data_IF_475360729203
#
_entry.id   IF_475360729203
#
_cell.length_a   1.000
_cell.length_b   1.000
_cell.length_c   1.000
_cell.angle_alpha   90.00
_cell.angle_beta   90.00
_cell.angle_gamma   90.00
#
_symmetry.space_group_name_H-M   'P 1'
#
loop_
_entity.id
_entity.type
_entity.pdbx_description
1 polymer ?
#
# COMPACT_ATOMS: atom_id res chain seq x y z
N UNK A 1 12.87 -6.51 -7.10
CA UNK A 1 14.34 -7.53 -7.21
C UNK A 1 15.66 -7.42 -6.41
N UNK A 2 16.05 -5.58 -6.69
CA UNK A 2 17.24 -6.05 -5.59
C UNK A 2 17.31 -5.78 -4.00
N UNK A 3 16.32 -5.95 -3.69
CA UNK A 3 16.11 -6.19 -1.90
C UNK A 3 16.09 -7.77 -1.77
N UNK A 4 15.45 -8.42 -2.51
CA UNK A 4 15.31 -9.74 -2.79
C UNK A 4 16.78 -10.30 -2.64
N UNK A 5 17.44 -9.93 -3.97
CA UNK A 5 18.88 -10.39 -3.89
C UNK A 5 19.68 -10.15 -3.06
N UNK A 6 19.40 -8.87 -2.65
CA UNK A 6 19.90 -8.26 -0.84
C UNK A 6 20.33 -9.37 -0.16
N UNK A 7 18.46 -9.86 0.26
CA UNK A 7 18.19 -10.63 1.44
C UNK A 7 18.29 -12.04 1.46
N UNK A 8 18.03 -12.66 -0.12
CA UNK A 8 18.12 -13.95 -0.42
C UNK A 8 18.79 -14.04 -1.65
N UNK A 9 19.40 -15.73 -1.63
CA UNK A 9 19.97 -15.99 -2.91
C UNK A 9 19.59 -15.79 -4.65
N UNK A 10 20.07 -15.47 -5.48
CA UNK A 10 19.28 -15.24 -6.87
C UNK A 10 17.84 -15.85 -7.03
N UNK A 11 18.62 -17.37 -7.08
CA UNK A 11 17.46 -18.36 -7.46
C UNK A 11 16.16 -17.89 -6.57
N UNK A 12 16.06 -17.85 -5.31
CA UNK A 12 15.10 -17.62 -4.68
C UNK A 12 14.36 -16.44 -4.79
N UNK A 13 15.34 -15.29 -5.28
CA UNK A 13 15.01 -13.74 -5.50
C UNK A 13 14.20 -13.78 -7.06
N UNK A 14 14.48 -14.54 -7.88
CA UNK A 14 13.89 -14.80 -9.38
C UNK A 14 12.79 -15.51 -9.08
N UNK A 15 12.85 -16.47 -8.55
CA UNK A 15 11.21 -16.91 -8.10
C UNK A 15 10.11 -15.69 -7.37
N UNK A 16 10.59 -15.22 -6.57
CA UNK A 16 9.60 -14.53 -5.47
C UNK A 16 9.27 -13.54 -6.17
N UNK A 17 10.12 -12.66 -6.98
CA UNK A 17 10.07 -11.51 -8.43
C UNK A 17 8.42 -11.41 -8.94
N UNK A 18 8.13 -12.50 -9.28
CA UNK A 18 6.57 -12.66 -9.69
C UNK A 18 5.12 -11.83 -9.40
N UNK A 19 5.57 -12.78 -7.73
CA UNK A 19 4.61 -11.83 -6.74
C UNK A 19 4.15 -10.69 -6.67
N UNK A 20 5.45 -9.65 -7.02
CA UNK A 20 5.47 -8.32 -6.55
C UNK A 20 5.23 -7.83 -8.05
N UNK A 21 5.80 -8.52 -9.22
CA UNK A 21 5.49 -7.70 -10.49
C UNK A 21 3.58 -8.07 -10.80
N UNK A 22 2.93 -8.79 -10.77
CA UNK A 22 1.53 -9.53 -10.74
C UNK A 22 0.53 -9.56 -9.15
N UNK A 23 1.27 -8.70 -8.30
CA UNK A 23 0.76 -8.16 -7.13
C UNK A 23 -0.99 -7.91 -7.51
N UNK A 24 -1.87 -8.04 -7.14
CA UNK A 24 -2.87 -7.58 -7.22
C UNK A 24 -3.64 -6.51 -6.41
N UNK A 25 -2.78 -6.27 -5.58
CA UNK A 25 -2.95 -4.45 -4.83
C UNK A 25 -1.95 -3.58 -5.55
N UNK A 26 -1.06 -4.05 -5.65
CA UNK A 26 0.11 -3.14 -6.52
C UNK A 26 -0.52 -2.97 -8.41
N UNK A 27 -1.22 -3.82 -8.94
CA UNK A 27 -1.82 -3.66 -10.25
C UNK A 27 -3.05 -2.76 -10.06
N UNK A 28 -3.72 -2.94 -9.12
CA UNK A 28 -4.98 -2.50 -8.61
C UNK A 28 -4.72 -0.89 -8.42
N UNK A 29 -3.87 -0.12 -7.70
CA UNK A 29 -3.37 1.11 -7.22
C UNK A 29 -2.28 1.79 -8.07
N UNK A 30 -1.80 1.23 -8.99
CA UNK A 30 -0.63 1.46 -9.31
C UNK A 30 -1.05 2.38 -11.28
N UNK A 31 -1.77 2.03 -11.28
CA UNK A 31 -2.53 3.26 -12.60
C UNK A 31 -3.04 4.66 -11.79
N UNK A 32 -3.71 4.16 -10.62
CA UNK A 32 -4.06 5.92 -10.44
C UNK A 32 -3.48 6.67 -9.86
N UNK A 33 -3.59 8.12 -10.50
CA UNK A 33 -2.45 9.31 -10.43
C UNK A 33 -2.72 9.52 -9.24
N UNK A 34 -2.36 9.09 -8.57
CA UNK A 34 -1.90 9.36 -7.18
C UNK A 34 -0.17 8.69 -6.58
N UNK A 35 -0.02 8.71 -4.87
CA UNK A 35 1.32 8.28 -4.85
C UNK A 35 1.10 6.77 -4.47
N UNK A 36 0.37 6.00 -4.77
CA UNK A 36 0.48 4.69 -4.52
C UNK A 36 0.73 3.83 -5.35
N UNK A 37 1.80 4.24 -6.39
CA UNK A 37 3.04 3.67 -6.67
C UNK A 37 4.31 4.43 -6.38
N UNK A 38 4.48 5.46 -5.78
CA UNK A 38 5.78 5.94 -5.02
C UNK A 38 5.75 5.39 -3.67
N UNK A 39 4.81 5.37 -2.69
CA UNK A 39 5.02 4.85 -1.28
C UNK A 39 5.79 3.60 -0.87
N UNK A 40 4.98 2.32 -2.18
CA UNK A 40 5.47 1.52 -2.29
C UNK A 40 6.97 0.84 -2.28
N UNK A 41 7.31 1.56 -3.36
CA UNK A 41 8.37 2.20 -4.18
C UNK A 41 9.31 2.85 -2.64
N UNK A 42 9.12 3.65 -1.89
CA UNK A 42 9.93 4.48 -1.21
C UNK A 42 9.74 3.40 -0.10
N UNK A 43 9.15 2.30 0.49
CA UNK A 43 8.81 1.85 1.70
C UNK A 43 10.41 0.60 1.23
N UNK A 44 9.91 0.03 -0.01
CA UNK A 44 11.15 -0.74 -0.39
C UNK A 44 12.02 -0.51 -0.37
N UNK A 45 12.43 0.84 -1.07
CA UNK A 45 13.87 1.61 -0.94
C UNK A 45 14.13 1.85 0.67
N UNK A 46 13.62 2.31 1.22
CA UNK A 46 14.03 2.46 2.47
C UNK A 46 14.36 1.03 3.18
N UNK A 47 13.86 0.38 3.36
CA UNK A 47 14.03 -0.66 3.85
C UNK A 47 15.27 -1.53 3.26
N UNK A 48 15.52 -1.49 1.62
CA UNK A 48 17.29 -1.87 1.53
C UNK A 48 18.32 -0.58 2.18
N UNK A 49 17.78 0.24 1.50
CA UNK A 49 18.81 1.42 2.36
C UNK A 49 19.08 1.42 3.74
N UNK A 50 18.17 1.04 5.14
CA UNK A 50 18.47 0.65 6.11
C UNK A 50 19.33 -0.90 6.16
N UNK A 51 19.06 -2.07 5.79
CA UNK A 51 19.37 -2.91 6.12
C UNK A 51 21.23 -2.86 5.17
N UNK A 52 21.44 -2.35 4.38
CA UNK A 52 22.65 -1.34 3.56
C UNK A 52 23.45 -0.91 4.85
N UNK A 53 23.01 0.13 5.08
CA UNK A 53 23.60 0.94 6.07
C UNK A 53 24.64 0.20 7.36
N UNK A 54 22.67 -1.04 7.85
CA UNK A 54 23.67 -1.60 9.07
C UNK A 54 24.69 -3.04 8.59
N UNK A 55 24.19 -3.22 6.86
CA UNK A 55 25.40 -4.30 6.86
C UNK A 55 26.91 -3.54 6.35
N UNK A 56 26.89 -2.42 6.39
CA UNK A 56 27.93 -1.53 6.52
C UNK A 56 28.65 -0.99 7.68
N UNK A 57 27.84 -0.72 8.38
CA UNK A 57 28.67 -0.46 9.69
C UNK A 57 29.02 -1.73 10.73
N UNK A 58 29.04 -2.68 10.17
CA UNK A 58 30.31 -3.96 10.92
C UNK A 58 29.07 -4.47 11.90
N UNK A 59 27.98 -4.73 11.88
CA UNK A 59 26.98 -5.60 12.63
C UNK A 59 26.83 -7.25 12.17
N UNK A 60 27.88 -7.39 11.30
CA UNK A 60 28.56 -9.05 10.72
C UNK A 60 29.77 -9.15 11.90
N UNK A 61 29.47 -10.41 12.44
CA UNK A 61 30.53 -10.83 14.24
C UNK A 61 32.37 -11.01 13.26
N UNK A 62 31.96 -11.13 11.62
CA UNK A 62 33.26 -11.60 11.19
C UNK A 62 34.11 -10.71 10.43
N UNK A 63 33.79 -9.40 10.38
CA UNK A 63 34.91 -8.09 10.42
C UNK A 63 35.86 -8.06 11.87
N UNK A 64 36.35 -8.83 12.24
CA UNK A 64 37.78 -8.75 12.42
C UNK A 64 38.32 -7.72 12.19
N UNK A 65 38.97 -5.76 12.53
CA UNK A 65 39.68 -5.14 12.33
C UNK A 65 40.55 -5.88 11.38
N UNK A 66 40.89 -5.25 9.82
CA UNK A 66 41.70 -5.72 9.29
C UNK A 66 42.23 -4.07 9.14
N UNK A 67 43.27 -3.84 9.82
CA UNK A 67 44.48 -2.80 9.03
C UNK A 67 43.62 -1.43 9.86
N UNK A 68 44.51 -0.37 10.72
CA UNK A 68 45.02 0.93 10.51
C UNK A 68 44.87 1.52 9.41
N UNK A 69 43.98 2.46 9.63
CA UNK A 69 43.90 3.79 8.24
C UNK A 69 42.33 3.45 7.54
N UNK A 70 41.60 4.01 8.40
CA UNK A 70 40.28 4.40 7.72
C UNK A 70 40.49 5.84 7.44
N UNK A 71 40.54 6.37 5.86
CA UNK A 71 40.59 7.00 5.62
C UNK A 71 39.16 8.54 5.77
N UNK A 72 39.10 9.30 6.32
CA UNK A 72 37.67 10.42 6.39
C UNK A 72 36.45 10.20 5.73
N UNK A 73 37.33 9.95 3.94
CA UNK A 73 36.50 9.52 3.09
C UNK A 73 35.83 8.36 2.92
N UNK A 74 35.94 7.05 4.03
CA UNK A 74 35.50 6.00 4.76
C UNK A 74 34.42 6.42 5.04
N UNK A 75 34.49 6.90 6.12
CA UNK A 75 33.34 7.73 6.93
C UNK A 75 32.46 7.62 6.47
N UNK A 76 32.62 8.88 5.34
CA UNK A 76 31.79 9.43 5.03
C UNK A 76 31.14 8.78 3.81
N UNK A 77 31.59 7.78 3.23
CA UNK A 77 31.47 6.49 2.36
C UNK A 77 29.97 5.86 3.17
N UNK A 78 30.37 5.64 4.68
CA UNK A 78 29.72 4.57 5.42
C UNK A 78 28.47 5.28 5.94
N UNK A 79 28.74 6.62 6.00
CA UNK A 79 27.48 7.43 6.46
C UNK A 79 26.37 7.45 5.28
N UNK A 80 26.51 7.86 4.09
CA UNK A 80 25.71 8.37 2.66
C UNK A 80 24.46 7.06 2.94
N UNK A 81 24.40 5.71 2.53
CA UNK A 81 23.41 5.15 3.10
C UNK A 81 22.66 5.34 4.56
N UNK A 82 22.49 5.71 5.64
CA UNK A 82 22.34 6.75 6.31
C UNK A 82 21.36 7.53 5.68
N UNK A 83 22.55 8.63 5.63
CA UNK A 83 21.52 9.82 4.61
C UNK A 83 20.86 9.61 3.86
N UNK A 84 20.22 8.84 2.58
CA UNK A 84 19.86 8.43 1.91
C UNK A 84 18.86 7.96 2.30
N UNK A 85 19.10 6.83 3.54
CA UNK A 85 17.67 6.80 4.43
C UNK A 85 16.88 7.34 5.28
N UNK A 86 17.09 8.42 5.53
CA UNK A 86 16.73 9.72 6.50
C UNK A 86 16.15 10.46 5.18
N UNK A 87 16.95 10.66 4.04
CA UNK A 87 15.97 11.62 3.01
C UNK A 87 14.90 10.94 2.71
N UNK A 88 15.15 9.35 2.41
CA UNK A 88 13.69 8.65 1.69
C UNK A 88 12.63 8.46 3.00
N UNK A 89 13.13 8.21 4.43
CA UNK A 89 12.11 8.36 5.16
C UNK A 89 11.09 9.30 4.84
N UNK A 90 11.87 11.01 5.26
CA UNK A 90 11.04 12.18 4.58
C UNK A 90 10.29 12.28 3.50
N UNK A 91 10.78 11.84 2.18
CA UNK A 91 10.13 11.70 1.41
C UNK A 91 9.17 10.74 1.69
N UNK A 92 8.79 9.82 1.55
CA UNK A 92 7.84 8.98 2.33
C UNK A 92 6.43 9.76 3.44
N UNK A 93 7.00 10.49 4.46
CA UNK A 93 6.07 11.40 5.08
C UNK A 93 5.47 12.65 4.23
N UNK A 94 6.49 12.77 3.70
CA UNK A 94 5.46 13.82 2.48
C UNK A 94 4.72 13.21 1.49
N UNK A 95 5.12 12.00 1.16
CA UNK A 95 4.39 11.28 -0.11
C UNK A 95 2.70 11.02 1.20
N UNK A 96 2.66 10.34 2.03
CA UNK A 96 1.55 9.74 2.65
C UNK A 96 2.11 9.35 4.28
N UNK A 97 0.96 9.80 5.18
CA UNK A 97 1.20 9.77 6.48
C UNK A 97 1.12 8.13 6.90
N UNK A 98 0.64 7.16 6.23
CA UNK A 98 0.39 5.92 6.59
C UNK A 98 2.43 5.39 6.25
N UNK A 99 2.98 5.99 6.05
CA UNK A 99 4.40 5.66 5.82
C UNK A 99 5.06 5.55 7.07
N UNK A 100 4.31 6.24 8.30
CA UNK A 100 5.18 6.39 9.53
C UNK A 100 4.90 4.45 10.08
N UNK A 101 3.94 3.56 10.03
CA UNK A 101 3.99 2.37 10.24
C UNK A 101 4.85 2.11 9.82
N UNK A 102 5.88 2.28 8.54
CA UNK A 102 6.80 1.32 8.24
C UNK A 102 7.85 1.86 8.27
N UNK A 103 8.27 3.25 8.74
CA UNK A 103 9.28 3.58 9.20
C UNK A 103 9.18 3.19 11.50
N UNK A 104 8.12 3.40 11.85
CA UNK A 104 8.01 2.97 13.03
C UNK A 104 8.39 1.27 13.27
N UNK A 105 7.81 -0.03 12.12
CA UNK A 105 8.68 -0.75 12.09
C UNK A 105 9.86 -0.85 11.91
N UNK A 106 10.28 -0.43 11.36
CA UNK A 106 11.93 -0.22 11.30
C UNK A 106 12.91 0.40 12.64
N UNK A 107 12.37 1.30 13.36
CA UNK A 107 12.93 1.40 14.59
C UNK A 107 13.13 0.40 15.65
N UNK A 108 11.73 -0.73 15.56
CA UNK A 108 11.20 -1.65 16.12
C UNK A 108 12.35 -2.94 15.40
N UNK A 109 12.38 -2.82 14.89
CA UNK A 109 13.32 -4.22 13.64
C UNK A 109 14.76 -3.31 14.41
N UNK A 110 14.80 -2.81 14.53
CA UNK A 110 16.36 -1.79 14.92
C UNK A 110 16.60 -2.34 16.08
N UNK A 111 15.41 -2.19 16.62
CA UNK A 111 15.70 -1.90 18.42
C UNK A 111 16.23 -4.16 18.71
N UNK A 112 15.37 -4.28 18.12
CA UNK A 112 15.51 -6.23 18.00
C UNK A 112 16.56 -7.04 17.84
N UNK A 113 17.35 -6.42 15.86
CA UNK A 113 17.96 -6.54 15.59
C UNK A 113 19.52 -6.31 16.22
N UNK A 114 19.86 -4.96 17.08
CA UNK A 114 21.13 -4.87 18.36
C UNK A 114 20.59 -5.82 19.07
N UNK A 115 19.39 -5.34 19.61
CA UNK A 115 19.88 -6.07 21.37
C UNK A 115 19.58 -7.59 20.85
N UNK A 116 19.63 -8.49 19.62
CA UNK A 116 19.67 -10.03 19.80
C UNK A 116 21.44 -10.57 19.28
N UNK A 117 21.73 -9.36 19.20
CA UNK A 117 23.22 -9.28 18.73
C UNK A 117 24.35 -8.62 20.04
N UNK A 118 23.57 -7.74 20.79
CA UNK A 118 23.83 -7.74 22.03
C UNK A 118 24.70 -6.38 21.98
N UNK A 119 24.30 -5.39 20.90
CA UNK A 119 25.06 -4.16 20.72
C UNK A 119 23.87 -3.12 20.72
N UNK A 120 22.47 -3.23 22.39
CA UNK A 120 21.67 -2.14 22.31
C UNK A 120 22.12 -0.89 22.89
N UNK A 121 23.49 -0.90 23.37
CA UNK A 121 23.89 0.39 23.74
C UNK A 121 23.82 1.44 22.21
N UNK A 122 23.66 0.63 21.12
CA UNK A 122 24.35 1.46 19.94
C UNK A 122 22.84 2.62 19.21
N UNK A 123 22.12 1.52 19.88
CA UNK A 123 20.36 2.13 19.57
C UNK A 123 20.25 3.75 19.36
N UNK A 124 20.41 4.40 20.56
CA UNK A 124 20.37 6.07 20.27
C UNK A 124 20.94 6.71 19.23
N UNK A 125 22.08 6.29 18.61
CA UNK A 125 22.62 6.63 17.46
C UNK A 125 22.27 5.93 16.25
N UNK A 126 21.34 5.06 15.86
CA UNK A 126 20.52 4.70 15.41
C UNK A 126 19.61 5.29 14.74
N UNK A 127 18.70 6.22 15.55
CA UNK A 127 17.95 6.95 15.54
C UNK A 127 18.13 8.30 14.89
N UNK A 128 19.52 8.62 14.97
CA UNK A 128 20.22 9.88 14.39
C UNK A 128 19.62 10.08 12.85
N UNK A 129 19.75 9.08 11.92
CA UNK A 129 18.42 9.40 10.84
C UNK A 129 17.55 9.63 10.63
N UNK A 130 16.68 9.26 11.44
CA UNK A 130 15.22 9.61 11.92
C UNK A 130 15.37 10.74 12.48
N UNK A 131 16.16 11.57 13.33
CA UNK A 131 16.23 12.52 13.69
C UNK A 131 16.10 14.06 12.68
N UNK A 132 17.14 13.62 11.30
CA UNK A 132 17.71 14.05 10.36
C UNK A 132 16.47 14.20 9.44
N UNK A 133 15.57 13.12 9.23
CA UNK A 133 14.06 13.11 9.04
C UNK A 133 13.29 13.95 9.39
N UNK A 134 13.19 13.71 10.32
CA UNK A 134 12.39 14.88 11.18
C UNK A 134 12.40 16.36 10.85
N UNK A 135 13.66 16.78 11.25
CA UNK A 135 14.39 18.23 10.95
C UNK A 135 13.73 18.51 9.40
N UNK A 136 14.56 17.29 8.17
CA UNK A 136 14.25 17.48 6.76
C UNK A 136 12.00 17.97 6.77
N UNK A 137 11.62 17.27 7.73
CA UNK A 137 9.92 17.25 7.51
C UNK A 137 9.32 18.40 8.71
N UNK A 138 10.11 19.29 9.10
CA UNK A 138 10.29 20.37 10.22
C UNK A 138 8.80 21.43 9.34
N UNK A 139 9.69 21.99 7.96
CA UNK A 139 8.67 22.77 7.12
C UNK A 139 7.14 21.99 6.69
N UNK A 140 7.18 20.95 6.77
CA UNK A 140 5.34 20.41 6.54
C UNK A 140 4.56 20.16 7.92
N UNK A 141 5.32 20.68 8.99
CA UNK A 141 4.54 20.27 10.48
C UNK A 141 3.13 21.27 10.26
N UNK A 142 3.80 22.50 10.27
CA UNK A 142 2.11 23.28 10.36
C UNK A 142 0.77 23.12 9.22
N UNK A 143 1.56 22.55 8.07
CA UNK A 143 0.37 21.96 6.85
C UNK A 143 -0.32 20.38 7.50
N UNK A 144 0.72 19.82 8.20
CA UNK A 144 0.25 18.47 8.69
C UNK A 144 -0.91 18.58 9.73
N UNK A 145 -0.53 19.70 11.07
CA UNK A 145 -1.12 19.70 11.87
C UNK A 145 -2.59 20.63 11.36
N UNK A 146 -2.48 21.43 10.55
CA UNK A 146 -3.87 21.84 10.06
C UNK A 146 -4.51 21.24 9.21
N UNK A 147 -4.63 20.09 8.66
CA UNK A 147 -4.96 18.89 7.81
C UNK A 147 -5.33 18.03 9.22
N UNK A 148 -5.53 17.68 10.39
CA UNK A 148 -5.80 16.86 11.10
C UNK A 148 -6.56 17.72 11.84
N UNK A 149 -6.55 19.07 12.19
CA UNK A 149 -7.33 19.90 13.05
C UNK A 149 -8.61 20.15 12.41
N UNK A 150 -8.69 20.24 10.86
CA UNK A 150 -9.58 20.76 9.64
C UNK A 150 -10.73 19.96 9.62
N UNK A 151 -10.74 18.47 10.09
CA UNK A 151 -11.42 17.45 9.96
C UNK A 151 -11.62 16.84 8.13
N UNK A 152 -10.64 17.58 7.59
CA UNK A 152 -10.47 17.26 5.68
C UNK A 152 -10.14 16.36 5.23
N UNK A 153 -10.51 14.95 5.83
CA UNK A 153 -10.64 14.16 5.53
C UNK A 153 -11.69 13.44 5.53
N UNK A 154 -12.12 13.17 4.42
CA UNK A 154 -13.61 12.82 3.73
C UNK A 154 -14.26 11.65 5.15
N UNK A 155 -14.86 11.51 5.30
CA UNK A 155 -15.50 10.75 6.59
C UNK A 155 -15.76 9.24 6.00
N UNK A 156 -14.90 8.43 6.20
CA UNK A 156 -15.39 6.85 5.60
C UNK A 156 -16.29 6.23 6.06
N UNK A 157 -17.52 5.84 5.32
CA UNK A 157 -18.30 5.11 5.98
C UNK A 157 -18.55 3.73 6.92
N UNK A 158 -17.17 3.26 6.27
CA UNK A 158 -17.56 1.91 7.27
C UNK A 158 -16.61 1.67 8.02
N UNK A 159 -17.05 1.72 9.33
CA UNK A 159 -16.28 1.14 10.29
C UNK A 159 -15.59 0.06 10.25
N UNK A 160 -14.51 -0.72 11.03
CA UNK A 160 -13.54 -1.26 11.37
C UNK A 160 -14.49 -2.69 11.75
N UNK A 161 -14.74 -3.86 11.08
CA UNK A 161 -15.56 -4.66 11.30
C UNK A 161 -14.64 -6.38 11.04
N UNK A 162 -15.13 -7.20 11.30
CA UNK A 162 -14.23 -8.86 11.18
C UNK A 162 -14.25 -8.79 9.50
N UNK A 163 -15.17 -8.14 9.03
CA UNK A 163 -15.85 -8.26 7.48
C UNK A 163 -14.56 -7.37 6.61
N UNK A 164 -14.21 -6.68 7.09
CA UNK A 164 -13.40 -5.67 6.41
C UNK A 164 -12.02 -6.22 6.59
N UNK A 165 -11.34 -7.04 7.62
CA UNK A 165 -10.38 -7.72 8.07
C UNK A 165 -10.27 -8.80 6.88
N UNK A 166 -11.21 -9.50 6.57
CA UNK A 166 -11.16 -10.29 5.67
C UNK A 166 -11.15 -10.29 4.14
N UNK A 167 -11.46 -8.70 3.95
CA UNK A 167 -11.62 -8.21 2.48
C UNK A 167 -10.10 -7.75 2.45
N UNK A 168 -9.55 -7.36 3.83
CA UNK A 168 -8.00 -6.93 3.31
C UNK A 168 -7.28 -7.92 2.50
N UNK A 169 -6.99 -8.98 3.47
CA UNK A 169 -6.93 -10.33 2.92
C UNK A 169 -7.35 -11.04 1.62
N UNK A 170 -8.42 -10.67 1.48
CA UNK A 170 -8.64 -11.34 -0.15
C UNK A 170 -8.72 -10.26 -1.17
N UNK A 171 -8.51 -9.15 -0.80
CA UNK A 171 -7.71 -7.79 -1.73
C UNK A 171 -6.12 -8.58 -1.83
N UNK A 172 -5.46 -8.69 -0.80
CA UNK A 172 -3.82 -8.91 -0.75
C UNK A 172 -3.80 -9.96 -1.48
N UNK A 173 -4.93 -11.03 -1.90
CA UNK A 173 -4.42 -12.37 -2.32
C UNK A 173 -5.42 -12.58 -3.90
N UNK A 174 -6.08 -11.99 -3.94
CA UNK A 174 -7.22 -11.88 -5.19
C UNK A 174 -7.21 -10.68 -6.21
N UNK A 175 -7.14 -9.79 -5.49
CA UNK A 175 -7.46 -8.37 -5.80
C UNK A 175 -8.94 -7.79 -6.11
N UNK A 176 -9.83 -8.21 -5.35
CA UNK A 176 -11.29 -8.59 -5.69
C UNK A 176 -11.44 -8.41 -4.18
N UNK A 177 -12.76 -7.36 -3.92
CA UNK A 177 -13.38 -7.23 -2.96
C UNK A 177 -14.70 -7.64 -3.02
N UNK A 178 -14.60 -9.35 -2.54
CA UNK A 178 -15.87 -9.84 -3.04
C UNK A 178 -16.63 -9.96 -1.53
N UNK A 179 -16.81 -9.12 -0.91
CA UNK A 179 -17.83 -9.47 0.27
C UNK A 179 -18.70 -10.61 0.30
N UNK A 180 -19.20 -11.40 -0.39
CA UNK A 180 -19.91 -13.03 -0.47
C UNK A 180 -19.19 -14.08 -0.97
N UNK A 181 -18.21 -13.63 -1.57
CA UNK A 181 -17.44 -15.37 -2.20
C UNK A 181 -16.54 -15.77 -0.67
N UNK A 182 -16.19 -14.88 0.00
CA UNK A 182 -14.96 -14.56 1.04
C UNK A 182 -14.60 -15.50 1.76
N UNK A 183 -15.44 -15.53 2.58
CA UNK A 183 -14.87 -16.56 3.91
C UNK A 183 -14.22 -17.75 3.21
N UNK A 184 -15.03 -18.55 2.83
CA UNK A 184 -14.75 -19.88 2.86
C UNK A 184 -13.30 -19.96 1.86
N UNK A 185 -13.13 -18.87 0.44
CA UNK A 185 -11.91 -18.53 0.04
C UNK A 185 -10.72 -18.42 0.42
N UNK A 186 -10.98 -16.89 2.14
CA UNK A 186 -10.26 -16.37 2.84
C UNK A 186 -9.85 -17.67 3.39
N UNK A 187 -10.56 -18.29 4.00
CA UNK A 187 -9.93 -19.63 5.55
C UNK A 187 -9.34 -20.43 4.02
N UNK A 188 -9.19 -20.90 3.25
CA UNK A 188 -9.00 -21.96 2.02
C UNK A 188 -7.05 -20.79 2.42
N UNK A 189 -7.42 -19.72 2.22
CA UNK A 189 -6.11 -19.35 1.63
C UNK A 189 -5.41 -19.09 2.68
N UNK A 190 -5.91 -19.12 3.72
CA UNK A 190 -5.48 -18.54 5.55
C UNK A 190 -4.70 -19.98 5.76
N UNK A 191 -5.40 -21.31 5.61
CA UNK A 191 -5.01 -22.61 5.83
C UNK A 191 -3.38 -23.33 4.78
N UNK A 192 -4.01 -22.71 3.75
CA UNK A 192 -2.81 -22.79 2.80
C UNK A 192 -1.21 -22.13 3.06
N UNK A 193 -1.30 -20.44 3.33
CA UNK A 193 -0.51 -20.01 4.24
C UNK A 193 -0.08 -20.35 5.37
N UNK A 194 -0.86 -21.41 6.27
CA UNK A 194 -0.82 -21.69 7.37
C UNK A 194 0.19 -23.30 7.46
N UNK A 195 -0.11 -23.82 6.09
CA UNK A 195 0.56 -25.08 5.60
C UNK A 195 1.57 -24.42 5.27
N UNK A 196 1.88 -23.32 4.35
CA UNK A 196 3.13 -23.03 3.67
C UNK A 196 4.01 -22.86 5.02
N UNK A 197 3.92 -21.57 6.19
CA UNK A 197 4.14 -21.10 7.44
C UNK A 197 4.98 -22.32 7.95
N UNK A 198 4.00 -23.18 8.16
CA UNK A 198 4.15 -24.56 9.20
C UNK A 198 5.27 -25.70 8.18
N UNK A 199 5.52 -25.71 7.07
CA UNK A 199 6.26 -26.15 6.30
C UNK A 199 7.44 -25.88 5.82
N UNK A 200 7.86 -24.11 5.96
CA UNK A 200 8.97 -24.18 5.99
C UNK A 200 9.69 -24.10 7.22
N UNK A 201 9.05 -23.95 8.47
CA UNK A 201 9.37 -24.10 10.04
C UNK A 201 10.02 -25.31 10.10
N UNK A 202 9.98 -26.76 10.01
CA UNK A 202 9.95 -28.04 9.61
C UNK A 202 11.29 -27.92 8.69
N UNK A 203 11.66 -27.40 7.83
CA UNK A 203 12.91 -27.07 7.02
C UNK A 203 14.09 -27.07 7.56
N UNK A 204 14.30 -26.70 8.75
CA UNK A 204 14.90 -25.65 9.47
C UNK A 204 15.82 -26.61 10.49
N UNK A 205 14.66 -27.62 11.15
CA UNK A 205 15.35 -28.58 12.03
C UNK A 205 15.83 -30.03 11.41
N UNK A 206 15.44 -30.24 10.29
CA UNK A 206 16.69 -31.24 9.19
C UNK A 206 17.86 -30.84 8.81
N UNK A 207 17.55 -29.24 8.72
CA UNK A 207 19.41 -28.81 8.61
C UNK A 207 20.43 -28.83 9.59
N UNK A 208 20.07 -28.81 11.00
CA UNK A 208 20.63 -28.80 11.91
C UNK A 208 21.51 -30.02 11.97
N UNK A 209 20.66 -31.36 11.68
CA UNK A 209 21.55 -32.81 11.75
C UNK A 209 22.16 -33.48 10.99
N UNK A 210 22.38 -32.86 9.78
CA UNK A 210 23.30 -33.63 8.91
C UNK A 210 24.60 -33.06 8.81
N UNK A 211 25.21 -32.45 9.54
CA UNK A 211 26.49 -31.30 8.88
C UNK A 211 27.34 -32.29 9.98
N UNK A 212 27.07 -33.20 10.84
CA UNK A 212 28.23 -34.01 11.73
C UNK A 212 28.53 -35.16 11.02
N UNK A 213 28.44 -35.80 9.53
CA UNK A 213 29.27 -36.74 8.98
C UNK A 213 30.01 -36.39 7.59
N UNK A 214 31.40 -36.96 7.44
CA UNK A 214 31.97 -36.94 6.02
C UNK A 214 32.06 -35.89 5.57
N UNK A 215 33.35 -35.40 4.97
CA UNK A 215 33.70 -34.78 4.14
C UNK A 215 34.17 -35.31 2.82
N UNK A 216 33.36 -35.02 2.04
CA UNK A 216 33.94 -35.53 0.18
C UNK A 216 33.11 -34.58 -0.31
N UNK A 217 33.30 -33.93 -1.98
CA UNK A 217 33.36 -33.33 -2.95
C UNK A 217 31.50 -32.23 -3.12
N UNK A 218 30.63 -34.10 -2.56
CA UNK A 218 29.82 -33.73 -2.42
C UNK A 218 29.13 -32.56 -1.42
N UNK A 219 30.23 -32.50 -0.48
CA UNK A 219 30.09 -32.13 0.62
C UNK A 219 30.05 -30.17 0.55
N UNK A 220 30.84 -30.05 -0.40
CA UNK A 220 31.20 -28.33 -0.82
C UNK A 220 29.21 -27.87 -1.22
N UNK A 221 28.75 -29.08 -2.06
CA UNK A 221 27.56 -29.09 -2.69
C UNK A 221 25.85 -28.82 -1.67
N UNK A 222 26.41 -29.49 -0.37
CA UNK A 222 25.19 -29.54 0.43
C UNK A 222 25.76 -28.55 1.38
N UNK A 223 26.78 -27.73 1.79
CA UNK A 223 27.19 -26.59 2.52
C UNK A 223 26.59 -25.13 1.79
N UNK A 224 26.60 -25.15 0.58
CA UNK A 224 26.30 -23.95 0.09
C UNK A 224 24.56 -24.20 -0.43
N UNK A 225 24.02 -25.45 -0.23
CA UNK A 225 22.50 -25.40 -0.51
C UNK A 225 21.81 -25.06 1.54
N UNK A 226 22.88 -24.98 2.61
CA UNK A 226 22.46 -25.27 3.46
C UNK A 226 22.56 -23.97 4.07
N UNK A 227 23.54 -22.93 3.42
CA UNK A 227 23.91 -22.00 3.73
C UNK A 227 22.84 -20.98 2.67
N UNK A 228 22.24 -21.44 1.51
CA UNK A 228 20.74 -20.74 0.67
C UNK A 228 19.80 -20.83 1.71
N UNK A 229 19.76 -22.00 2.27
CA UNK A 229 18.35 -22.19 2.94
C UNK A 229 18.37 -21.38 4.35
N UNK A 230 19.29 -21.05 4.85
CA UNK A 230 19.46 -20.19 6.04
C UNK A 230 19.00 -18.62 5.77
N UNK A 231 19.57 -18.22 4.71
CA UNK A 231 19.95 -17.15 4.15
C UNK A 231 18.30 -16.82 3.79
N UNK A 232 17.77 -17.63 3.32
CA UNK A 232 16.05 -17.39 2.63
C UNK A 232 15.28 -17.66 3.38
N UNK A 233 15.89 -18.45 4.63
CA UNK A 233 14.89 -18.24 6.11
C UNK A 233 15.19 -17.27 6.99
N UNK A 234 15.82 -16.59 6.90
CA UNK A 234 16.33 -15.03 7.46
C UNK A 234 15.77 -14.35 6.72
N UNK A 235 15.69 -13.95 5.47
CA UNK A 235 15.25 -13.55 4.52
C UNK A 235 13.51 -13.27 4.80
N UNK A 236 13.26 -14.41 4.95
CA UNK A 236 11.56 -14.92 4.95
C UNK A 236 11.18 -14.15 6.61
N UNK A 237 11.97 -14.46 7.65
CA UNK A 237 11.50 -13.84 8.74
C UNK A 237 11.62 -12.75 8.50
N UNK A 238 12.87 -11.86 8.06
CA UNK A 238 12.62 -9.93 8.35
C UNK A 238 11.09 -9.41 7.25
N UNK A 239 11.05 -10.23 5.95
CA UNK A 239 10.05 -9.98 5.40
C UNK A 239 8.48 -10.47 5.84
N UNK A 240 8.19 -10.70 6.81
CA UNK A 240 7.22 -11.28 7.83
C UNK A 240 7.16 -10.52 8.49
N UNK A 241 7.99 -9.62 9.28
CA UNK A 241 8.51 -8.59 10.20
C UNK A 241 7.92 -7.37 9.86
N UNK A 242 8.15 -6.94 8.11
CA UNK A 242 8.26 -5.75 7.23
C UNK A 242 6.59 -5.89 6.94
N UNK A 243 6.04 -6.70 6.43
CA UNK A 243 4.55 -7.24 6.37
C UNK A 243 3.85 -7.13 7.17
N UNK A 244 3.92 -7.61 8.46
CA UNK A 244 2.75 -8.19 9.19
C UNK A 244 2.85 -7.09 10.32
N UNK A 245 4.40 -6.31 10.85
CA UNK A 245 4.36 -5.43 11.72
C UNK A 245 3.31 -4.31 11.89
N UNK A 246 4.32 -3.75 10.59
CA UNK A 246 3.36 -2.26 10.41
C UNK A 246 1.92 -2.62 9.82
N UNK A 247 1.24 -3.42 9.26
CA UNK A 247 0.10 -4.33 9.54
C UNK A 247 -0.88 -3.62 10.72
N UNK A 248 -0.08 -4.69 11.58
CA UNK A 248 -0.83 -4.87 12.98
C UNK A 248 -0.62 -3.53 14.00
N UNK A 249 0.22 -2.55 13.58
CA UNK A 249 0.52 -1.19 13.81
C UNK A 249 -0.59 -0.03 13.52
N UNK A 250 -1.01 -0.60 12.03
CA UNK A 250 -1.85 0.11 11.49
C UNK A 250 -3.07 -0.10 12.23
N UNK A 251 -3.39 -1.41 12.52
CA UNK A 251 -4.87 -2.06 12.54
C UNK A 251 -5.26 -1.68 14.04
N UNK A 252 -4.53 -1.71 14.72
CA UNK A 252 -4.31 -1.21 16.21
C UNK A 252 -4.29 0.23 16.28
N UNK A 253 -4.04 1.06 15.63
CA UNK A 253 -4.07 2.30 15.36
C UNK A 253 -5.89 2.77 15.07
N UNK A 254 -6.26 1.99 13.96
CA UNK A 254 -7.30 2.13 13.09
C UNK A 254 -8.53 2.00 14.72
N UNK A 255 -8.45 0.86 15.40
CA UNK A 255 -9.29 0.17 15.98
C UNK A 255 -9.16 1.42 17.28
N UNK A 256 -8.15 1.80 17.64
CA UNK A 256 -8.16 3.16 18.95
C UNK A 256 -8.29 4.39 18.38
N UNK A 257 -8.21 4.80 17.30
CA UNK A 257 -9.35 5.75 16.77
C UNK A 257 -10.38 5.57 16.42
N UNK A 258 -11.13 4.72 16.10
CA UNK A 258 -12.04 4.84 15.18
C UNK A 258 -13.45 5.13 16.20
N UNK A 259 -13.51 4.86 17.85
CA UNK A 259 -14.09 5.44 18.67
C UNK A 259 -13.98 6.49 19.06
N UNK A 260 -13.14 7.48 18.69
CA UNK A 260 -13.40 8.66 18.24
C UNK A 260 -13.59 9.95 16.90
N UNK A 261 -14.21 8.78 16.46
CA UNK A 261 -13.69 9.17 14.79
C UNK A 261 -15.93 8.44 14.56
N UNK A 262 -16.63 8.29 15.00
CA UNK A 262 -17.97 7.29 14.99
C UNK A 262 -18.53 8.46 14.52
N UNK A 263 -19.57 8.56 13.71
CA UNK A 263 -19.71 7.19 13.17
C UNK A 263 -19.13 6.86 11.59
N UNK A 264 -17.59 7.35 11.66
CA UNK A 264 -17.24 7.55 10.50
C UNK A 264 -15.32 6.41 10.86
N UNK A 265 -15.47 5.42 9.83
CA UNK A 265 -13.92 4.28 9.96
C UNK A 265 -13.07 5.09 9.64
N UNK A 266 -12.02 4.54 10.19
CA UNK A 266 -10.57 5.03 9.54
C UNK A 266 -10.08 4.17 8.85
N UNK A 267 -10.59 2.97 8.61
CA UNK A 267 -9.40 1.88 7.93
C UNK A 267 -10.05 2.01 6.49
N UNK A 268 -9.22 2.04 5.04
CA UNK A 268 -9.28 1.85 4.10
C UNK A 268 -7.91 0.85 3.38
N UNK A 269 -8.63 -0.17 2.60
CA UNK A 269 -7.26 -1.05 1.64
C UNK A 269 -6.23 -0.48 1.30
N UNK A 270 -5.85 0.97 1.35
CA UNK A 270 -4.93 1.80 0.18
C UNK A 270 -4.03 1.82 1.73
N UNK A 271 -4.50 2.08 2.71
CA UNK A 271 -3.11 1.86 3.75
C UNK A 271 -2.63 1.31 3.34
N UNK A 272 -2.90 -0.17 3.28
CA UNK A 272 -1.75 -1.28 3.22
C UNK A 272 -0.92 -1.52 2.15
N UNK A 273 -1.14 -0.32 0.85
CA UNK A 273 0.03 0.07 0.23
C UNK A 273 1.49 -0.15 0.37
N UNK A 274 1.71 1.14 1.52
CA UNK A 274 3.29 1.25 1.86
C UNK A 274 3.73 -0.32 1.93
N UNK A 275 3.26 -1.04 2.68
CA UNK A 275 3.42 -2.95 3.01
C UNK A 275 3.13 -3.77 2.46
N UNK A 276 1.98 -3.81 1.14
CA UNK A 276 2.07 -4.27 0.82
C UNK A 276 2.79 -5.48 -0.10
N UNK A 277 4.43 -4.61 -0.67
CA UNK A 277 5.11 -5.23 -1.47
C UNK A 277 5.89 -6.30 -0.69
N UNK A 278 6.20 -6.28 0.78
CA UNK A 278 6.52 -6.91 1.63
C UNK A 278 6.21 -8.35 1.58
N UNK A 279 4.48 -8.04 1.79
CA UNK A 279 3.62 -9.42 1.97
C UNK A 279 3.86 -10.56 0.72
N UNK A 280 4.10 -9.68 -0.37
CA UNK A 280 4.19 -10.63 -1.45
C UNK A 280 5.31 -11.06 -1.61
N UNK A 281 6.72 -10.31 -1.63
CA UNK A 281 7.91 -10.95 -1.35
C UNK A 281 8.10 -12.00 -0.45
N UNK A 282 7.24 -11.91 0.64
CA UNK A 282 7.65 -13.35 1.59
C UNK A 282 6.61 -13.97 0.69
N UNK A 283 5.31 -13.79 0.64
CA UNK A 283 4.77 -15.07 0.21
C UNK A 283 5.69 -15.73 -0.78
N UNK A 284 6.08 -14.84 -1.99
CA UNK A 284 7.17 -15.68 -3.04
C UNK A 284 8.11 -16.14 -2.91
N UNK A 285 8.70 -15.68 -1.62
CA UNK A 285 9.58 -16.44 -1.06
C UNK A 285 9.38 -17.22 -0.22
N UNK A 286 8.16 -17.65 0.31
CA UNK A 286 8.08 -18.88 1.02
C UNK A 286 7.67 -20.38 -0.18
N UNK A 287 6.88 -19.80 -1.13
CA UNK A 287 6.77 -20.66 -2.44
C UNK A 287 8.19 -20.91 -2.80
N UNK A 288 8.93 -20.39 -3.10
CA UNK A 288 10.30 -20.56 -4.20
C UNK A 288 10.97 -21.60 -2.66
N UNK A 289 10.93 -21.55 -1.67
CA UNK A 289 11.83 -22.46 -0.35
C UNK A 289 10.94 -23.25 -0.79
N UNK A 290 9.70 -24.13 -0.25
CA UNK A 290 9.07 -24.89 -1.32
C UNK A 290 9.56 -25.81 -2.80
N UNK A 291 9.34 -24.89 -3.55
CA UNK A 291 9.50 -25.51 -4.66
C UNK A 291 11.46 -25.82 -5.00
N UNK A 292 12.23 -25.42 -4.64
CA UNK A 292 13.23 -25.41 -4.57
C UNK A 292 14.17 -26.64 -3.06
N UNK A 293 13.30 -26.72 -1.97
CA UNK A 293 13.47 -27.53 -1.02
C UNK A 293 13.28 -29.11 -1.26
N UNK A 294 12.08 -29.02 -2.00
CA UNK A 294 11.72 -30.36 -2.54
C UNK A 294 12.69 -31.99 -2.93
N UNK A 295 13.66 -30.98 -3.82
CA UNK A 295 14.48 -31.71 -4.31
C UNK A 295 15.11 -33.05 -3.47
N UNK A 296 15.47 -32.76 -2.02
CA UNK A 296 16.69 -33.31 -1.21
C UNK A 296 16.56 -33.92 -0.07
N UNK A 297 15.26 -35.12 -0.16
CA UNK A 297 14.54 -35.55 0.49
C UNK A 297 13.97 -36.72 0.47
N UNK A 298 14.78 -37.59 0.17
CA UNK A 298 14.28 -39.22 -0.43
C UNK A 298 14.23 -39.82 0.84
N UNK A 299 14.33 -39.56 2.14
CA UNK A 299 13.16 -40.48 3.25
C UNK A 299 12.08 -40.00 3.67
N UNK A 300 11.19 -40.73 3.57
CA UNK A 300 9.73 -40.43 4.50
C UNK A 300 8.91 -41.30 4.24
N UNK A 301 8.38 -42.34 4.72
CA UNK A 301 7.49 -42.89 4.74
C UNK A 301 6.42 -42.19 4.20
N UNK A 302 4.83 -43.07 4.42
CA UNK A 302 3.72 -42.27 4.16
C UNK A 302 3.07 -40.83 4.09
N UNK A 303 2.91 -40.75 5.15
CA UNK A 303 2.72 -39.43 5.98
C UNK A 303 3.56 -38.23 5.38
N UNK A 304 4.98 -38.51 5.24
CA UNK A 304 5.91 -37.77 4.71
C UNK A 304 5.87 -37.67 3.04
N UNK A 305 5.02 -38.31 2.10
CA UNK A 305 4.92 -38.24 1.18
C UNK A 305 3.47 -37.45 1.10
N UNK A 306 2.33 -37.55 1.54
CA UNK A 306 1.41 -36.55 1.52
C UNK A 306 1.55 -35.15 1.83
N UNK A 307 2.24 -35.04 3.15
CA UNK A 307 2.47 -33.61 3.39
C UNK A 307 3.24 -32.73 2.51
N UNK A 308 4.93 -33.67 1.86
CA UNK A 308 5.62 -32.94 0.89
C UNK A 308 4.40 -32.61 -0.34
N UNK A 309 3.22 -33.67 -1.03
CA UNK A 309 2.36 -33.60 -1.85
C UNK A 309 1.52 -32.08 -1.54
N UNK A 310 0.58 -32.04 -0.36
CA UNK A 310 -0.11 -31.20 0.00
C UNK A 310 0.58 -29.66 0.05
N UNK A 311 2.07 -29.35 0.42
CA UNK A 311 2.43 -28.78 0.36
C UNK A 311 3.24 -28.03 -1.08
N UNK A 312 3.39 -29.02 -1.76
CA UNK A 312 3.59 -28.41 -3.35
C UNK A 312 2.40 -27.89 -3.88
N UNK A 313 1.38 -28.39 -3.81
CA UNK A 313 -0.03 -28.29 -4.34
C UNK A 313 0.24 -26.77 -3.91
N UNK A 314 -0.16 -26.43 -2.31
CA UNK A 314 -0.24 -25.45 -1.72
C UNK A 314 0.18 -23.98 -2.46
N UNK A 315 1.89 -24.57 -2.62
CA UNK A 315 2.35 -23.46 -3.17
C UNK A 315 2.17 -23.25 -4.24
N UNK A 316 2.03 -23.98 -5.57
CA UNK A 316 1.30 -24.05 -6.67
C UNK A 316 -0.02 -23.45 -7.17
N UNK A 317 -1.15 -23.78 -6.07
CA UNK A 317 -2.59 -23.06 -6.12
C UNK A 317 -2.26 -21.50 -5.57
N UNK A 318 -1.80 -21.56 -4.39
CA UNK A 318 -1.60 -20.00 -3.93
C UNK A 318 -0.25 -19.19 -4.99
N UNK A 319 0.26 -19.49 -5.70
CA UNK A 319 1.10 -19.02 -7.00
C UNK A 319 -0.07 -18.45 -7.79
N UNK A 320 -0.93 -19.32 -8.42
CA UNK A 320 -1.65 -19.48 -9.40
C UNK A 320 -2.63 -18.16 -8.71
N UNK A 321 -3.27 -18.83 -7.68
CA UNK A 321 -4.13 -17.32 -6.95
C UNK A 321 -4.22 -15.99 -6.96
N UNK A 322 -2.52 -15.90 -7.04
CA UNK A 322 -1.68 -14.52 -6.54
C UNK A 322 -1.67 -13.83 -8.07
N UNK A 323 -1.00 -14.55 -8.87
CA UNK A 323 -0.22 -14.58 -10.60
C UNK A 323 -1.69 -14.20 -10.98
N UNK A 324 -2.67 -15.32 -11.11
CA UNK A 324 -3.99 -15.34 -12.14
C UNK A 324 -5.07 -14.23 -11.40
N UNK A 325 -4.81 -14.17 -10.23
CA UNK A 325 -5.36 -13.02 -9.37
C UNK A 325 -5.36 -11.75 -10.01
N UNK A 326 -3.94 -12.03 -9.57
CA UNK A 326 -3.75 -10.15 -10.28
C UNK A 326 -3.83 -9.97 -11.54
N UNK A 327 -3.61 -11.08 -12.71
CA UNK A 327 -4.00 -10.49 -14.05
C UNK A 327 -5.56 -10.47 -14.50
N UNK A 328 -6.29 -11.87 -13.98
CA UNK A 328 -7.48 -11.46 -14.06
C UNK A 328 -7.69 -10.48 -13.51
N UNK A 329 -7.69 -9.49 -12.33
CA UNK A 329 -8.64 -8.40 -11.69
C UNK A 329 -7.79 -7.49 -12.32
N UNK A 330 -6.57 -7.41 -12.71
CA UNK A 330 -6.39 -5.99 -13.48
C UNK A 330 -7.16 -5.91 -14.88
N UNK A 331 -7.41 -7.25 -15.69
CA UNK A 331 -7.97 -7.10 -16.95
C UNK A 331 -9.43 -6.56 -16.85
N UNK A 332 -10.09 -7.42 -15.75
CA UNK A 332 -11.58 -7.20 -15.45
C UNK A 332 -11.97 -6.01 -14.24
N UNK A 333 -10.96 -5.59 -13.65
CA UNK A 333 -11.11 -3.90 -12.97
C UNK A 333 -10.59 -3.12 -14.29
N UNK A 334 -9.83 -3.49 -14.67
CA UNK A 334 -9.13 -2.15 -15.81
C UNK A 334 -10.95 -1.69 -16.06
N UNK A 335 -11.67 -2.14 -16.79
CA UNK A 335 -13.01 -1.97 -17.23
C UNK A 335 -13.99 -1.88 -16.43
N UNK A 336 -14.01 -2.90 -15.16
CA UNK A 336 -14.91 -2.13 -14.50
C UNK A 336 -14.85 -0.63 -13.54
N UNK A 337 -13.55 -0.64 -13.39
CA UNK A 337 -13.15 0.77 -12.65
C UNK A 337 -12.94 1.85 -13.88
N UNK A 338 -12.92 1.54 -14.99
CA UNK A 338 -13.22 2.62 -15.80
C UNK A 338 -14.83 2.69 -16.38
N UNK A 339 -15.48 1.71 -16.36
CA UNK A 339 -17.26 1.70 -16.54
C UNK A 339 -17.40 2.20 -14.88
N UNK A 340 -17.12 2.38 -13.80
CA UNK A 340 -17.87 2.36 -13.00
C UNK A 340 -17.03 4.45 -11.73
N UNK A 341 -15.85 4.51 -12.30
CA UNK A 341 -15.46 5.58 -12.42
C UNK A 341 -16.14 6.65 -12.58
N UNK A 342 -16.23 7.28 -11.95
CA UNK A 342 -17.16 8.95 -12.61
C UNK A 342 -16.28 9.57 -13.43
N UNK A 343 -15.04 9.27 -14.22
CA UNK A 343 -14.64 10.09 -15.09
C UNK A 343 -15.11 9.41 -16.75
N UNK A 344 -15.11 8.59 -16.83
CA UNK A 344 -15.78 8.70 -17.61
C UNK A 344 -17.50 8.57 -18.52
N UNK A 345 -18.60 8.71 -16.93
CA UNK A 345 -19.60 9.29 -16.80
C UNK A 345 -19.45 10.50 -16.93
N UNK A 346 -18.47 11.26 -16.29
CA UNK A 346 -18.48 12.65 -16.35
C UNK A 346 -18.18 13.36 -17.29
N UNK A 347 -17.66 12.45 -18.10
CA UNK A 347 -17.32 12.97 -20.11
C UNK A 347 -18.05 13.14 -20.68
N UNK A 348 -18.98 11.54 -20.30
CA UNK A 348 -19.95 11.35 -21.19
C UNK A 348 -20.93 12.36 -20.68
N UNK A 349 -21.55 12.89 -20.01
CA UNK A 349 -22.47 14.14 -18.96
C UNK A 349 -21.93 15.30 -19.61
N UNK A 350 -20.25 15.34 -19.70
CA UNK A 350 -20.15 16.51 -20.28
C UNK A 350 -20.18 17.08 -21.85
N UNK A 351 -20.12 15.96 -22.44
CA UNK A 351 -21.11 16.15 -23.67
C UNK A 351 -22.48 16.21 -24.16
N UNK A 352 -22.83 16.14 -23.00
CA UNK A 352 -24.54 16.26 -23.17
C UNK A 352 -25.29 17.65 -22.67
N UNK A 353 -24.10 18.23 -22.05
CA UNK A 353 -24.60 19.72 -20.95
C UNK A 353 -23.90 20.83 -22.07
N UNK A 354 -24.67 21.93 -22.53
CA UNK A 354 -24.47 22.83 -22.92
C UNK A 354 -23.83 23.43 -22.39
N UNK A 355 -22.63 24.55 -22.73
CA UNK A 355 -21.82 24.97 -21.83
C UNK A 355 -22.00 26.71 -22.78
N UNK A 356 -23.02 27.21 -22.86
CA UNK A 356 -23.50 28.41 -22.93
C UNK A 356 -23.34 29.62 -22.04
N UNK A 357 -23.38 30.42 -22.59
CA UNK A 357 -22.99 31.65 -21.00
C UNK A 357 -24.55 31.66 -20.32
N UNK A 358 -25.80 31.26 -20.84
CA UNK A 358 -26.90 31.29 -20.52
C UNK A 358 -27.43 30.01 -19.53
N UNK A 359 -26.33 29.03 -19.52
CA UNK A 359 -26.27 28.15 -18.89
C UNK A 359 -25.67 28.11 -17.68
N UNK A 360 -25.32 27.76 -16.26
CA UNK A 360 -24.29 27.64 -15.35
C UNK A 360 -24.28 26.08 -15.00
N UNK A 361 -23.56 25.54 -15.12
CA UNK A 361 -22.95 24.19 -14.55
C UNK A 361 -22.75 24.10 -13.00
N UNK A 362 -23.03 23.61 -12.60
CA UNK A 362 -22.83 23.40 -11.09
C UNK A 362 -23.20 21.69 -10.42
N UNK A 363 -21.45 21.57 -9.60
CA UNK A 363 -21.14 20.69 -9.21
C UNK A 363 -21.37 20.17 -7.88
N UNK A 364 -22.29 19.26 -7.08
CA UNK A 364 -22.87 18.58 -6.13
C UNK A 364 -21.76 19.71 -5.17
N UNK A 365 -20.26 19.10 -4.96
CA UNK A 365 -19.20 19.83 -4.12
C UNK A 365 -18.27 20.08 -4.81
N UNK A 366 -17.21 20.71 -3.84
CA UNK A 366 -16.03 21.06 -4.21
C UNK A 366 -14.85 19.34 -4.86
N UNK A 367 -15.26 18.30 -4.17
CA UNK A 367 -14.65 17.31 -4.86
C UNK A 367 -15.03 17.04 -6.35
N UNK A 368 -16.77 16.92 -6.66
CA UNK A 368 -17.13 16.39 -7.81
C UNK A 368 -16.46 17.84 -9.05
N UNK A 369 -16.60 18.84 -8.65
CA UNK A 369 -15.51 20.15 -9.14
C UNK A 369 -14.75 19.81 -9.31
N UNK A 370 -13.24 19.46 -9.04
CA UNK A 370 -11.79 19.08 -9.29
C UNK A 370 -11.81 18.16 -9.79
N UNK A 371 -12.80 16.92 -9.30
CA UNK A 371 -12.71 15.73 -10.48
C UNK A 371 -12.72 16.07 -11.43
N UNK A 372 -14.22 16.87 -11.87
CA UNK A 372 -14.64 17.42 -13.40
C UNK A 372 -14.39 18.34 -13.98
N UNK A 373 -13.61 19.36 -13.57
CA UNK A 373 -12.89 20.89 -13.96
C UNK A 373 -12.65 20.43 -15.40
N UNK A 374 -11.63 19.55 -15.73
CA UNK A 374 -11.08 19.01 -16.85
C UNK A 374 -12.26 18.87 -18.17
N UNK A 375 -13.32 18.23 -18.06
CA UNK A 375 -14.30 18.17 -18.86
C UNK A 375 -15.28 18.99 -18.98
N UNK A 376 -15.19 20.12 -17.82
CA UNK A 376 -15.94 21.34 -18.16
C UNK A 376 -15.39 22.45 -18.44
N UNK A 377 -14.01 22.59 -18.93
CA UNK A 377 -13.17 23.89 -18.66
C UNK A 377 -13.54 24.64 -19.92
N UNK A 378 -14.26 24.01 -21.00
CA UNK A 378 -15.18 24.93 -22.22
C UNK A 378 -15.94 25.73 -21.22
N UNK A 379 -16.60 25.22 -20.36
CA UNK A 379 -17.66 26.41 -19.75
C UNK A 379 -17.44 27.09 -19.38
N UNK A 380 -18.02 28.46 -19.44
CA UNK A 380 -17.90 29.87 -19.05
C UNK A 380 -18.30 30.03 -17.70
N UNK A 381 -19.40 29.48 -17.32
CA UNK A 381 -20.24 29.18 -16.03
C UNK A 381 -19.87 28.01 -14.95
N UNK A 382 -18.80 27.76 -14.59
CA UNK A 382 -18.94 25.98 -13.90
C UNK A 382 -18.24 26.65 -12.18
N UNK A 383 -19.36 25.89 -11.80
CA UNK A 383 -19.46 26.23 -10.44
C UNK A 383 -19.61 25.09 -9.54
N UNK A 384 -19.17 25.07 -8.08
CA UNK A 384 -19.42 24.22 -7.59
C UNK A 384 -20.74 24.27 -5.74
N UNK A 385 -21.47 24.01 -5.67
CA UNK A 385 -22.20 24.14 -4.38
C UNK A 385 -21.82 23.82 -2.90
N UNK A 386 -21.69 25.58 -2.59
CA UNK A 386 -20.64 24.93 -0.90
C UNK A 386 -21.34 26.18 0.09
N UNK A 387 -22.36 25.65 1.32
CA UNK A 387 -22.64 26.13 2.11
C UNK A 387 -21.61 26.75 3.13
N UNK A 388 -20.89 27.86 3.34
CA UNK A 388 -20.03 28.15 3.52
C UNK A 388 -18.42 27.98 3.33
N UNK A 389 -17.36 27.85 4.03
CA UNK A 389 -16.07 28.33 3.72
C UNK A 389 -15.14 26.88 2.95
N UNK A 390 -14.73 27.01 2.34
CA UNK A 390 -13.96 26.37 1.49
C UNK A 390 -12.34 26.05 2.49
N UNK A 391 -12.27 25.03 2.80
CA UNK A 391 -10.58 25.02 3.78
C UNK A 391 -9.77 25.80 3.40
N UNK A 392 -9.30 26.16 3.71
CA UNK A 392 -7.57 27.03 3.54
C UNK A 392 -7.05 25.86 3.69
N UNK A 393 -6.74 24.73 3.82
CA UNK A 393 -5.70 23.46 3.90
C UNK A 393 -6.37 22.48 3.60
N UNK A 394 -5.34 21.57 2.82
CA UNK A 394 -5.80 20.13 1.86
C UNK A 394 -6.02 20.84 0.86
N UNK A 395 -6.48 19.09 0.20
CA UNK A 395 -6.72 18.77 -1.24
C UNK A 395 -7.56 20.08 -1.87
N UNK A 396 -8.76 20.85 -0.77
CA UNK A 396 -9.34 22.17 -1.31
C UNK A 396 -8.71 22.90 -1.39
N UNK A 397 -7.84 23.44 -0.77
CA UNK A 397 -7.28 24.45 -0.38
C UNK A 397 -7.14 25.51 -1.94
N UNK A 398 -6.77 25.19 -2.78
CA UNK A 398 -6.86 26.10 -3.99
C UNK A 398 -8.50 26.51 -4.24
N UNK A 399 -9.21 26.16 -3.83
CA UNK A 399 -10.18 26.19 -3.93
C UNK A 399 -11.01 27.87 -3.34
N UNK A 400 -10.19 27.79 -1.77
CA UNK A 400 -10.56 28.78 -1.07
C UNK A 400 -11.19 30.42 -1.97
N UNK A 401 -11.38 30.94 -1.58
CA UNK A 401 -11.99 32.33 -2.10
C UNK A 401 -12.29 32.33 -3.71
N UNK A 402 -12.14 30.80 -4.03
CA UNK A 402 -12.50 30.96 -5.85
C UNK A 402 -13.83 31.34 -5.96
N UNK A 403 -14.38 32.67 -7.47
CA UNK A 403 -15.44 32.61 -7.59
C UNK A 403 -16.47 31.55 -8.30
N UNK A 404 -15.78 30.70 -8.05
CA UNK A 404 -16.52 29.51 -8.79
C UNK A 404 -17.41 28.72 -7.31
N UNK A 405 -17.29 29.12 -6.24
CA UNK A 405 -17.86 28.49 -5.09
C UNK A 405 -19.18 29.66 -5.48
N UNK A 406 -20.21 28.70 -4.81
CA UNK A 406 -21.90 29.33 -4.92
C UNK A 406 -22.66 28.94 -3.87
N UNK A 407 -22.99 29.30 -3.09
CA UNK A 407 -23.69 29.24 -1.59
C UNK A 407 -25.19 28.23 -1.90
N UNK A 408 -25.70 29.12 -2.63
CA UNK A 408 -27.28 28.37 -2.79
C UNK A 408 -27.21 28.55 -4.60
N UNK A 409 -28.13 27.77 -5.05
CA UNK A 409 -28.49 27.60 -6.62
C UNK A 409 -29.12 29.24 -7.02
N UNK A 410 -29.86 29.56 -5.91
CA UNK A 410 -30.39 31.14 -6.72
C UNK A 410 -29.91 32.50 -6.56
N UNK A 411 -28.28 31.77 -5.76
CA UNK A 411 -27.67 33.24 -5.96
C UNK A 411 -26.69 33.34 -7.61
N UNK A 412 -27.37 32.10 -8.69
CA UNK A 412 -27.08 32.70 -10.15
C UNK A 412 -27.98 33.58 -10.83
N UNK A 413 -26.93 33.76 -11.69
CA UNK A 413 -28.15 35.17 -12.54
C UNK A 413 -28.02 34.39 -14.10
N UNK A 414 -28.78 33.37 -14.03
CA UNK A 414 -28.41 32.81 -15.47
C UNK A 414 -29.87 31.93 -15.67
N UNK A 415 -30.00 32.19 -17.20
CA UNK A 415 -31.30 31.74 -17.84
C UNK A 415 -31.96 29.66 -16.93
N UNK A 416 -30.38 29.23 -17.03
CA UNK A 416 -30.81 27.40 -17.02
C UNK A 416 -29.07 27.35 -16.29
N UNK A 417 -29.98 26.13 -15.12
CA UNK A 417 -28.85 25.47 -14.31
C UNK A 417 -28.89 24.27 -14.52
N UNK A 418 -27.26 23.64 -14.99
CA UNK A 418 -27.33 22.31 -14.57
C UNK A 418 -26.66 21.62 -13.89
N UNK A 419 -27.37 21.02 -12.66
CA UNK A 419 -26.84 20.55 -11.36
C UNK A 419 -26.47 19.18 -11.64
N UNK A 420 -24.95 19.30 -11.27
CA UNK A 420 -24.58 17.89 -11.30
C UNK A 420 -24.49 17.07 -10.30
N UNK A 421 -25.18 16.16 -10.22
CA UNK A 421 -25.19 15.08 -9.13
C UNK A 421 -24.25 13.75 -8.93
N UNK A 422 -23.92 13.30 -7.85
CA UNK A 422 -22.98 11.85 -7.94
C UNK A 422 -24.13 11.68 -6.53
N UNK A 423 -24.77 10.08 -7.51
CA UNK A 423 -25.51 9.17 -6.51
C UNK A 423 -26.45 9.55 -6.12
N UNK A 424 -27.57 8.94 -4.92
CA UNK A 424 -29.06 9.34 -4.55
C UNK A 424 -29.29 10.42 -4.05
N UNK A 425 -27.96 11.55 -3.75
CA UNK A 425 -28.53 13.26 -3.94
C UNK A 425 -30.27 13.49 -4.74
N UNK A 426 -31.03 13.81 -3.89
CA UNK A 426 -32.17 14.91 -4.24
C UNK A 426 -31.76 15.84 -4.52
N UNK A 427 -31.89 16.84 -6.13
CA UNK A 427 -31.98 18.21 -5.72
C UNK A 427 -33.81 18.28 -5.31
N UNK A 428 -34.26 19.58 -4.67
CA UNK A 428 -35.60 19.46 -4.98
C UNK A 428 -35.82 21.24 -5.70
N UNK A 429 -36.93 21.77 -6.18
CA UNK A 429 -36.85 22.80 -6.77
C UNK A 429 -36.46 24.15 -5.98
N UNK A 430 -35.96 25.17 -6.54
CA UNK A 430 -35.91 26.31 -5.66
C UNK A 430 -36.64 27.29 -5.86
N UNK A 431 -36.19 28.56 -5.34
CA UNK A 431 -36.92 29.56 -5.08
C UNK A 431 -37.19 30.87 -6.78
N UNK A 432 -36.09 30.46 -7.03
CA UNK A 432 -35.97 31.16 -8.63
C UNK A 432 -36.08 30.08 -9.95
N UNK A 433 -35.57 28.63 -9.66
CA UNK A 433 -35.63 27.56 -10.68
C UNK A 433 -36.40 26.38 -10.41
N UNK A 434 -37.26 26.37 -11.35
CA UNK A 434 -38.39 24.82 -11.56
C UNK A 434 -37.46 23.59 -12.66
N UNK A 435 -37.39 22.78 -12.02
CA UNK A 435 -36.88 21.46 -12.87
C UNK A 435 -37.64 20.86 -14.23
N UNK A 436 -36.62 21.24 -15.12
CA UNK A 436 -37.44 20.49 -16.57
C UNK A 436 -36.84 19.53 -17.28
N UNK A 437 -35.75 18.69 -16.94
CA UNK A 437 -35.44 17.46 -17.09
C UNK A 437 -34.18 17.05 -16.10
N UNK A 438 -34.17 15.77 -16.54
CA UNK A 438 -33.03 14.99 -15.75
C UNK A 438 -32.40 13.83 -16.42
N UNK A 439 -31.03 14.01 -17.03
CA UNK A 439 -30.35 13.15 -17.95
C UNK A 439 -29.95 12.26 -16.56
N UNK A 440 -29.71 11.06 -16.99
CA UNK A 440 -29.17 9.67 -15.84
C UNK A 440 -28.07 8.73 -16.93
N UNK A 441 -26.64 9.25 -16.61
CA UNK A 441 -25.75 8.67 -16.76
C UNK A 441 -25.01 7.29 -15.68
N UNK A 442 -25.75 6.56 -15.88
CA UNK A 442 -24.99 4.77 -14.56
C UNK A 442 -25.36 6.52 -13.21
N UNK A 443 -24.38 6.12 -12.28
CA UNK A 443 -24.45 6.90 -10.86
C UNK A 443 -24.04 8.49 -11.13
N UNK A 444 -24.11 9.64 -12.29
CA UNK A 444 -23.87 10.51 -12.68
C UNK A 444 -25.14 11.12 -12.83
N UNK A 445 -26.28 11.83 -12.80
CA UNK A 445 -27.07 12.80 -12.96
C UNK A 445 -26.84 14.20 -13.30
N UNK A 446 -27.02 14.08 -14.40
CA UNK A 446 -27.54 15.89 -14.73
C UNK A 446 -28.78 16.48 -14.43
N UNK A 447 -29.01 17.79 -13.82
CA UNK A 447 -30.49 17.90 -13.49
C UNK A 447 -30.44 19.12 -14.03
N UNK A 448 -31.31 19.24 -15.07
CA UNK A 448 -32.12 20.69 -15.37
C UNK A 448 -32.77 21.26 -15.21
N UNK A 449 -32.18 23.07 -14.33
CA UNK A 449 -33.01 23.69 -14.23
C UNK A 449 -33.63 24.72 -14.79
N UNK A 450 -34.73 25.43 -15.12
CA UNK A 450 -34.86 26.60 -15.88
C UNK A 450 -35.38 27.70 -14.67
N UNK A 451 -35.31 28.85 -14.94
CA UNK A 451 -35.74 30.15 -14.11
C UNK A 451 -36.88 30.01 -14.46
N UNK A 452 -37.65 30.62 -13.04
CA UNK A 452 -39.26 30.31 -13.25
C UNK A 452 -39.52 31.96 -14.32
#
# INVERSE_FOLDING_TARGET
MVLLRFMACERHALLASPFVMFAPLMLRYGYEIRMYSLIPFLSVLGTYLLLRAMREDGMRPDRRRSGRGSTALRRIADRRWWIAYAIVVALGMYSQYMMAFVWMTHVLWLYVALRRHGHARRFPRMLIPYALAVALYIPWIPSAVGQFASSALPPLKETMNLSELTSVFSILTTGFDAKRLTSGMTVALLAMLAVLIAGSSRLRDTAGSTVRSGMEPSAARSVAAAEDRADSGRAARHLAFFAFVPLSLLLVFAAVREPFTAPYGFFTIRYVCPFAPFSYMFLGLLCSRIVLGTRETGAGGFCGKATRFLRRWSAWLLSIAVLAGGSIGFAFQGNYIYEQQTTPQTARTARTVACDADNAVVASSEFDYIESLYYFRSCVNYHFLKDGEVSTRGGYAPLHGSPAQVRHIDDLDTERVTYLVRGGEKITETRHYRIVGTTVNESNKAITLERR
#
